data_IF_003911604912
#
_entry.id   IF_003911604912
#
_cell.length_a   1.000
_cell.length_b   1.000
_cell.length_c   1.000
_cell.angle_alpha   90.00
_cell.angle_beta   90.00
_cell.angle_gamma   90.00
#
_symmetry.space_group_name_H-M   'P 1'
#
loop_
_entity.id
_entity.type
_entity.pdbx_description
1 polymer ?
#
# COMPACT_ATOMS: atom_id res chain seq x y z
N UNK A 1 -24.56 8.57 -5.06
CA UNK A 1 -23.98 9.08 -5.97
C UNK A 1 -22.80 7.65 -5.56
N UNK A 2 -22.30 7.34 -5.72
CA UNK A 2 -21.43 6.04 -5.56
C UNK A 2 -19.92 6.63 -6.19
N UNK A 3 -19.01 6.89 -5.27
CA UNK A 3 -17.80 7.44 -6.16
C UNK A 3 -17.00 6.27 -6.10
N UNK A 4 -17.34 5.61 -7.35
CA UNK A 4 -16.88 4.50 -8.58
C UNK A 4 -15.14 5.27 -8.51
N UNK A 5 -14.25 5.29 -7.78
CA UNK A 5 -12.89 5.56 -7.46
C UNK A 5 -12.35 3.94 -7.46
N UNK A 6 -12.72 2.91 -8.59
CA UNK A 6 -12.10 1.92 -9.01
C UNK A 6 -11.08 2.06 -9.64
N UNK A 7 -9.91 2.26 -8.90
CA UNK A 7 -8.79 2.58 -9.93
C UNK A 7 -8.48 1.13 -10.47
N UNK A 8 -8.17 1.25 -11.52
CA UNK A 8 -8.25 0.43 -12.71
C UNK A 8 -6.74 -0.23 -12.49
N UNK A 9 -6.21 -0.47 -11.80
CA UNK A 9 -5.19 -1.61 -11.66
C UNK A 9 -4.91 -2.14 -12.28
N UNK A 10 -4.12 -2.41 -12.82
CA UNK A 10 -3.85 -3.62 -14.24
C UNK A 10 -3.88 -5.05 -13.27
N UNK A 11 -4.64 -6.16 -14.52
CA UNK A 11 -5.52 -7.85 -13.52
C UNK A 11 -3.70 -7.86 -13.47
N UNK A 12 -3.03 -8.23 -12.43
CA UNK A 12 -1.78 -9.16 -12.32
C UNK A 12 -2.17 -9.59 -11.23
N UNK A 13 -1.51 -10.57 -10.62
CA UNK A 13 -1.72 -11.51 -9.61
C UNK A 13 -1.54 -10.92 -7.79
N UNK A 14 -0.75 -9.95 -7.93
CA UNK A 14 -0.36 -9.04 -6.82
C UNK A 14 -1.85 -8.37 -6.91
N UNK A 15 -2.26 -7.20 -7.72
CA UNK A 15 -3.44 -7.07 -7.78
C UNK A 15 -4.93 -7.95 -7.09
N UNK A 16 -4.87 -8.80 -7.50
CA UNK A 16 -5.90 -9.64 -7.64
C UNK A 16 -5.43 -10.50 -5.99
N UNK A 17 -4.40 -10.31 -5.04
CA UNK A 17 -4.17 -10.85 -3.84
C UNK A 17 -4.54 -9.85 -3.12
N UNK A 18 -4.16 -8.39 -3.20
CA UNK A 18 -4.28 -7.11 -2.40
C UNK A 18 -6.30 -7.24 -2.63
N UNK A 19 -6.77 -7.01 -3.60
CA UNK A 19 -8.18 -7.22 -3.59
C UNK A 19 -8.91 -8.05 -3.38
N UNK A 20 -8.44 -9.18 -3.14
CA UNK A 20 -8.80 -10.62 -2.58
C UNK A 20 -9.08 -10.63 -1.24
N UNK A 21 -8.12 -10.14 -0.54
CA UNK A 21 -7.81 -9.59 0.70
C UNK A 21 -8.36 -8.62 1.73
N UNK A 22 -8.37 -7.42 0.75
CA UNK A 22 -8.78 -6.08 1.41
C UNK A 22 -9.91 -5.13 0.34
N UNK A 23 -11.03 -4.83 0.94
CA UNK A 23 -11.57 -3.99 0.57
C UNK A 23 -11.47 -2.38 0.68
N UNK A 24 -10.52 -1.45 -0.66
CA UNK A 24 -10.27 -0.16 -0.36
C UNK A 24 -11.40 0.22 0.37
N UNK A 25 -11.63 1.70 0.71
CA UNK A 25 -12.27 2.56 0.83
C UNK A 25 -12.09 3.85 0.38
N UNK A 26 -12.16 5.29 1.42
CA UNK A 26 -11.62 6.50 1.39
C UNK A 26 -9.86 6.36 1.26
N UNK A 27 -9.96 7.58 0.78
CA UNK A 27 -8.34 7.82 0.42
C UNK A 27 -8.42 9.06 1.48
N UNK A 28 -6.85 8.90 2.26
CA UNK A 28 -6.61 9.19 3.71
C UNK A 28 -5.37 10.27 3.52
N UNK A 29 -4.40 10.29 2.44
CA UNK A 29 -3.48 10.79 1.72
C UNK A 29 -2.89 11.03 0.31
N UNK A 30 -2.54 11.54 -0.27
CA UNK A 30 -1.33 11.11 -1.47
C UNK A 30 -0.42 12.41 -1.33
N UNK A 31 0.82 11.66 -1.61
CA UNK A 31 2.27 12.18 -1.62
C UNK A 31 2.90 11.93 -3.12
N UNK A 32 3.62 12.28 -3.93
CA UNK A 32 4.59 12.70 -4.84
C UNK A 32 4.37 11.75 -5.73
N UNK A 33 4.83 10.29 -4.76
CA UNK A 33 4.71 8.99 -5.94
C UNK A 33 3.51 7.96 -5.54
N UNK A 34 2.95 8.21 -4.77
CA UNK A 34 1.92 7.29 -3.73
C UNK A 34 0.57 8.03 -3.44
N UNK A 35 -0.57 6.80 -3.10
CA UNK A 35 -1.52 7.33 -2.36
C UNK A 35 -1.96 6.47 -1.33
N UNK A 36 -2.55 7.05 0.08
CA UNK A 36 -2.71 6.21 1.13
C UNK A 36 -4.42 6.15 1.12
N UNK A 37 -4.42 4.51 1.14
CA UNK A 37 -6.03 4.33 1.14
C UNK A 37 -6.27 3.44 2.37
N UNK A 38 -7.67 3.99 3.57
CA UNK A 38 -8.31 3.69 4.34
C UNK A 38 -8.57 1.73 3.23
N UNK A 39 -8.25 0.63 4.06
CA UNK A 39 -8.94 -0.59 3.91
C UNK A 39 -9.24 -1.51 4.94
N UNK A 40 -10.02 -2.16 4.44
CA UNK A 40 -10.75 -3.45 5.53
C UNK A 40 -10.00 -4.49 5.38
N UNK A 41 -9.54 -5.17 5.92
CA UNK A 41 -9.51 -6.91 5.40
C UNK A 41 -10.56 -7.72 5.84
N UNK A 42 -10.92 -8.20 5.14
CA UNK A 42 -11.99 -8.84 4.08
C UNK A 42 -12.71 -10.25 5.48
N UNK A 43 -11.73 -10.69 5.94
CA UNK A 43 -11.65 -11.98 6.93
C UNK A 43 -12.21 -11.11 8.57
N UNK A 44 -10.91 -10.22 9.01
CA UNK A 44 -10.92 -9.79 10.27
C UNK A 44 -11.86 -8.72 10.33
N UNK A 45 -12.10 -7.88 9.35
CA UNK A 45 -12.75 -6.32 9.44
C UNK A 45 -12.19 -5.41 10.11
N UNK A 46 -10.60 -6.03 10.07
CA UNK A 46 -9.86 -4.55 11.02
C UNK A 46 -9.44 -3.54 9.82
N UNK A 47 -9.35 -2.41 10.22
CA UNK A 47 -9.19 -1.49 9.25
C UNK A 47 -7.44 -0.94 9.49
N UNK A 48 -6.97 -0.51 8.20
CA UNK A 48 -5.43 -0.71 8.20
C UNK A 48 -5.57 0.45 7.10
N UNK A 49 -4.07 1.70 7.11
CA UNK A 49 -3.86 2.12 6.25
C UNK A 49 -3.11 1.60 4.87
N UNK A 50 -3.72 1.68 4.02
CA UNK A 50 -2.72 1.14 2.57
C UNK A 50 -2.03 2.24 1.81
N UNK A 51 -0.71 1.93 1.41
CA UNK A 51 -0.08 2.81 0.87
C UNK A 51 0.39 2.01 -0.53
N UNK A 52 -0.36 2.82 -1.34
CA UNK A 52 -0.06 2.30 -2.72
C UNK A 52 1.17 3.41 -3.90
N UNK A 53 1.96 2.86 -4.37
CA UNK A 53 3.49 3.74 -4.31
C UNK A 53 3.12 3.41 -5.85
N UNK A 54 3.56 3.84 -7.01
CA UNK A 54 3.44 4.14 -8.17
C UNK A 54 5.29 4.18 -8.35
N UNK A 55 5.57 2.87 -9.10
CA UNK A 55 6.89 2.85 -10.00
C UNK A 55 7.18 3.57 -10.89
N UNK A 56 6.01 3.69 -11.66
CA UNK A 56 5.63 4.21 -13.12
C UNK A 56 6.49 5.80 -12.99
N UNK A 57 5.97 6.52 -11.93
CA UNK A 57 6.83 7.62 -11.96
C UNK A 57 7.87 7.64 -11.43
N UNK A 58 8.47 7.34 -12.29
CA UNK A 58 10.65 7.33 -12.12
C UNK A 58 10.49 8.49 -13.62
N UNK A 59 10.53 9.80 -11.82
CA UNK A 59 10.85 11.01 -12.46
C UNK A 59 12.29 11.16 -12.52
N UNK A 60 13.11 10.21 -12.15
CA UNK A 60 14.59 10.33 -12.23
C UNK A 60 15.64 8.81 -11.86
N UNK A 61 16.71 9.30 -11.79
CA UNK A 61 18.02 7.71 -11.56
C UNK A 61 17.72 6.72 -10.34
N UNK A 62 16.41 7.34 -9.68
CA UNK A 62 16.16 6.77 -8.10
C UNK A 62 15.46 5.39 -8.68
N UNK A 63 15.81 4.56 -7.92
CA UNK A 63 15.30 3.11 -8.15
C UNK A 63 14.12 3.11 -6.74
N UNK A 64 12.98 3.75 -7.26
CA UNK A 64 11.57 3.25 -6.19
C UNK A 64 10.93 2.41 -5.28
N UNK A 65 11.67 1.43 -6.30
CA UNK A 65 11.92 -0.61 -6.03
C UNK A 65 12.66 -0.79 -4.94
N UNK A 66 14.16 -0.15 -5.26
CA UNK A 66 14.87 0.03 -3.55
C UNK A 66 14.23 1.17 -2.47
N UNK A 67 13.62 2.10 -2.81
CA UNK A 67 13.42 3.00 -1.86
C UNK A 67 12.40 2.73 -0.95
N UNK A 68 11.45 1.97 -1.72
CA UNK A 68 10.43 1.20 -0.83
C UNK A 68 10.67 -0.10 -0.35
N UNK A 69 11.65 -0.87 -0.41
CA UNK A 69 12.15 -1.91 0.05
C UNK A 69 12.70 -1.51 1.29
N UNK A 70 13.70 -0.78 1.10
CA UNK A 70 14.13 0.02 2.62
C UNK A 70 12.97 0.76 3.04
N UNK A 71 12.52 1.66 2.72
CA UNK A 71 11.22 1.92 3.73
C UNK A 71 10.34 0.80 4.85
N UNK A 72 10.14 -0.45 3.67
CA UNK A 72 9.44 -1.54 4.54
C UNK A 72 10.52 -1.52 5.47
N UNK A 73 11.78 -1.56 5.02
CA UNK A 73 12.99 -2.45 5.98
C UNK A 73 12.78 -1.84 7.51
N UNK A 74 13.20 -0.43 7.56
CA UNK A 74 13.16 0.29 8.47
C UNK A 74 12.02 0.18 9.34
N UNK A 75 10.73 0.09 8.72
CA UNK A 75 9.37 0.30 9.49
C UNK A 75 9.24 -1.03 9.91
N UNK A 76 9.57 -1.95 9.75
CA UNK A 76 9.54 -3.33 9.97
C UNK A 76 10.98 -3.40 11.51
N UNK A 77 11.92 -2.41 11.09
CA UNK A 77 12.77 -2.58 12.44
C UNK A 77 12.09 -2.14 13.78
N UNK A 78 11.40 -0.74 13.42
CA UNK A 78 11.18 0.23 14.28
C UNK A 78 9.44 -0.31 14.85
N UNK A 79 8.89 -1.36 14.43
CA UNK A 79 7.53 -1.74 14.56
C UNK A 79 8.03 -2.60 15.82
N UNK A 80 6.49 -1.90 16.74
CA UNK A 80 6.91 -1.81 18.27
C UNK A 80 6.51 -1.28 19.40
N UNK A 81 7.23 -0.01 18.78
CA UNK A 81 7.17 1.35 19.44
C UNK A 81 5.55 2.12 19.29
N UNK A 82 5.08 2.19 20.47
CA UNK A 82 4.18 3.04 20.62
C UNK A 82 3.49 3.80 19.77
N UNK A 83 5.01 4.64 19.43
CA UNK A 83 4.69 6.43 18.40
C UNK A 83 5.02 5.80 17.37
N UNK A 84 5.34 4.71 16.97
CA UNK A 84 5.75 4.53 14.99
C UNK A 84 4.35 3.89 14.89
N UNK A 85 4.24 3.97 13.58
CA UNK A 85 3.26 2.99 12.77
C UNK A 85 3.98 1.89 12.72
N UNK A 86 3.26 1.15 12.73
CA UNK A 86 3.90 -0.32 12.35
C UNK A 86 3.37 -1.13 11.36
N UNK A 87 4.22 -1.65 10.43
CA UNK A 87 3.74 -2.24 9.07
C UNK A 87 2.96 -3.54 9.69
N UNK A 88 1.89 -3.70 8.81
CA UNK A 88 1.34 -5.20 9.21
C UNK A 88 1.69 -6.41 8.97
N UNK A 89 1.38 -7.88 9.65
CA UNK A 89 1.67 -9.01 9.06
C UNK A 89 1.25 -9.03 7.49
N UNK A 90 0.31 -8.39 7.49
CA UNK A 90 -0.04 -8.74 5.99
C UNK A 90 0.76 -8.19 4.80
N UNK A 91 1.96 -7.47 4.99
CA UNK A 91 3.24 -7.36 4.40
C UNK A 91 2.79 -6.46 2.97
N UNK A 92 3.74 -6.57 2.32
CA UNK A 92 4.49 -5.50 1.20
C UNK A 92 3.64 -6.02 -0.49
N UNK A 93 2.58 -5.91 -0.96
CA UNK A 93 2.51 -6.36 -2.56
C UNK A 93 2.93 -5.62 -3.26
N UNK A 94 3.29 -6.45 -4.51
CA UNK A 94 4.28 -5.79 -5.93
C UNK A 94 3.52 -6.21 -6.68
N UNK A 95 2.60 -5.25 -7.03
CA UNK A 95 2.26 -4.96 -8.59
C UNK A 95 2.78 -4.49 -9.53
N UNK A 96 3.01 -4.39 -10.84
CA UNK A 96 3.36 -4.45 -12.07
C UNK A 96 3.26 -2.69 -12.18
N UNK A 97 4.59 -2.12 -11.85
CA UNK A 97 4.66 -0.75 -11.86
C UNK A 97 3.95 0.07 -10.32
N UNK A 98 3.29 -0.63 -9.54
CA UNK A 98 3.30 -0.22 -8.08
C UNK A 98 3.27 -1.08 -7.11
N UNK A 99 3.80 -1.18 -5.82
CA UNK A 99 3.84 -0.99 -4.83
C UNK A 99 2.75 -0.97 -3.34
N UNK A 100 2.22 -1.69 -2.94
CA UNK A 100 1.04 -1.81 -1.72
C UNK A 100 1.93 -2.17 -0.32
N UNK A 101 2.24 -1.40 0.05
CA UNK A 101 2.51 -1.56 1.51
C UNK A 101 1.23 -0.99 2.63
N UNK A 102 0.82 -2.10 3.70
CA UNK A 102 -0.06 -1.97 4.32
C UNK A 102 0.19 -2.26 6.01
N UNK A 103 -0.20 -0.79 6.92
CA UNK A 103 -0.01 -0.42 8.08
C UNK A 103 -1.29 -0.60 8.75
N UNK A 104 -0.80 -0.62 10.15
CA UNK A 104 -1.49 -1.31 11.49
C UNK A 104 -1.89 -0.16 12.69
#
# INVERSE_FOLDING_TARGET
>A
MDDSDGALLEENEATQIFYAKYKPKEKLGAGLSSVVRKCVHKASGQEYAVKIVDKLSDHGSCDIGEVTKNEADILKTLSGHKNISGESRDGVHKVKGTVTEIFE
#
